data_IF_778021144226
#
_entry.id   IF_778021144226
#
_cell.length_a   1.000
_cell.length_b   1.000
_cell.length_c   1.000
_cell.angle_alpha   90.00
_cell.angle_beta   90.00
_cell.angle_gamma   90.00
#
_symmetry.space_group_name_H-M   'P 1'
#
loop_
_entity.id
_entity.type
_entity.pdbx_description
1 polymer ?
#
# COMPACT_ATOMS: atom_id res chain seq x y z
N UNK A 1 14.29 2.97 -9.57
CA UNK A 1 12.92 2.03 -8.94
C UNK A 1 13.36 0.97 -8.43
N UNK A 2 13.17 0.85 -6.90
CA UNK A 2 13.16 -0.68 -6.16
C UNK A 2 11.87 -1.58 -6.65
N UNK A 3 12.20 -2.62 -7.56
CA UNK A 3 11.30 -3.71 -8.26
C UNK A 3 10.52 -4.20 -7.07
N UNK A 4 9.57 -4.13 -6.98
CA UNK A 4 8.19 -4.43 -6.26
C UNK A 4 7.72 -5.57 -7.02
N UNK A 5 7.92 -6.85 -5.42
CA UNK A 5 7.54 -8.31 -6.13
C UNK A 5 6.05 -8.84 -5.23
N UNK A 6 5.34 -9.11 -5.97
CA UNK A 6 3.57 -9.83 -4.84
C UNK A 6 4.33 -10.61 -3.78
N UNK A 7 3.47 -10.33 -2.83
CA UNK A 7 4.00 -11.31 -1.49
C UNK A 7 3.31 -12.87 -1.62
N UNK A 8 2.19 -12.83 -2.35
CA UNK A 8 0.93 -13.80 -2.70
C UNK A 8 1.62 -14.60 -3.71
N UNK A 9 2.21 -14.10 -5.10
CA UNK A 9 2.44 -14.71 -6.20
C UNK A 9 4.30 -15.30 -6.73
N UNK A 10 4.74 -13.96 -6.51
CA UNK A 10 5.89 -13.24 -6.14
C UNK A 10 6.40 -12.64 -8.25
N UNK A 11 4.92 -12.26 -8.23
CA UNK A 11 4.71 -11.89 -9.96
C UNK A 11 5.37 -10.15 -9.88
N UNK A 12 5.43 -9.64 -11.20
CA UNK A 12 5.77 -8.48 -10.67
C UNK A 12 5.06 -7.19 -10.40
N UNK A 13 4.87 -6.30 -9.70
CA UNK A 13 3.84 -5.08 -9.55
C UNK A 13 4.22 -3.56 -10.12
N UNK A 14 3.31 -3.36 -10.24
CA UNK A 14 3.45 -1.95 -11.02
C UNK A 14 2.47 -1.29 -10.08
N UNK A 15 3.61 0.40 -10.07
CA UNK A 15 2.38 0.84 -9.45
C UNK A 15 1.23 1.93 -10.40
N UNK A 16 0.27 2.27 -9.38
CA UNK A 16 -1.01 2.69 -9.92
C UNK A 16 -1.60 3.56 -8.63
N UNK A 17 -2.81 4.48 -9.16
CA UNK A 17 -3.34 5.46 -8.52
C UNK A 17 -4.84 5.79 -8.56
N UNK A 18 -5.64 5.51 -7.76
CA UNK A 18 -6.98 5.44 -7.59
C UNK A 18 -7.78 6.69 -7.42
N UNK A 19 -7.92 6.86 -9.48
CA UNK A 19 -8.51 8.46 -9.38
C UNK A 19 -9.73 8.36 -8.87
N UNK A 20 -10.92 7.49 -8.56
CA UNK A 20 -12.41 7.67 -7.65
C UNK A 20 -12.40 7.52 -6.05
N UNK A 21 -10.95 7.13 -5.68
CA UNK A 21 -10.99 7.18 -4.24
C UNK A 21 -11.14 5.62 -3.83
N UNK A 22 -11.24 5.13 -2.79
CA UNK A 22 -11.34 3.58 -2.62
C UNK A 22 -13.03 3.74 -2.09
N UNK A 23 -13.57 2.36 -2.79
CA UNK A 23 -14.92 2.54 -2.30
C UNK A 23 -14.71 0.37 -1.83
N UNK A 24 -15.41 0.74 -0.28
CA UNK A 24 -15.37 -0.96 0.42
C UNK A 24 -14.60 -0.58 1.78
N UNK A 25 -15.38 -1.80 2.66
CA UNK A 25 -14.85 -1.85 3.82
C UNK A 25 -13.51 -1.63 3.98
N UNK A 26 -12.79 -0.58 4.83
CA UNK A 26 -11.15 -0.46 5.60
C UNK A 26 -11.56 -1.33 6.70
N UNK A 27 -10.81 -2.61 6.66
CA UNK A 27 -10.78 -3.27 8.18
C UNK A 27 -9.55 -3.21 8.47
N UNK A 28 -8.80 -2.11 9.28
CA UNK A 28 -8.18 -2.06 10.21
C UNK A 28 -7.19 -3.20 10.37
N UNK A 29 -6.34 -3.76 10.41
CA UNK A 29 -5.08 -4.45 10.99
C UNK A 29 -5.07 -4.13 12.45
N UNK A 30 -5.30 -4.79 13.22
CA UNK A 30 -4.72 -4.32 14.87
C UNK A 30 -3.79 -4.43 15.22
N UNK A 31 -2.71 -4.71 14.63
CA UNK A 31 -1.20 -4.22 14.70
C UNK A 31 -1.29 -2.79 14.17
N UNK A 32 -1.81 -2.38 13.27
CA UNK A 32 -2.25 -1.05 12.57
C UNK A 32 -1.87 0.28 12.96
N UNK A 33 -2.56 -0.01 14.77
CA UNK A 33 -2.85 1.41 15.30
C UNK A 33 -1.50 1.70 15.86
N UNK A 34 -0.29 0.88 15.56
CA UNK A 34 1.05 0.99 16.14
C UNK A 34 1.79 2.28 15.05
N UNK A 35 1.56 1.76 13.69
CA UNK A 35 2.06 2.60 12.91
C UNK A 35 1.14 3.91 11.99
N UNK A 36 0.40 4.08 12.75
CA UNK A 36 -0.81 5.35 12.42
C UNK A 36 -0.48 6.24 13.87
N UNK A 37 -0.11 5.96 14.50
CA UNK A 37 -0.13 6.64 15.93
C UNK A 37 0.76 8.29 15.98
N UNK A 38 1.38 8.66 14.74
CA UNK A 38 1.67 9.70 14.40
C UNK A 38 0.60 10.38 13.71
N UNK A 39 0.95 11.76 13.83
CA UNK A 39 -0.17 13.00 13.14
C UNK A 39 0.48 13.48 11.89
N UNK A 40 1.68 13.00 11.34
CA UNK A 40 2.20 13.07 10.15
C UNK A 40 1.45 12.43 9.20
N UNK A 41 1.13 12.79 7.66
CA UNK A 41 0.72 12.15 6.85
C UNK A 41 1.64 11.90 5.37
N UNK A 42 1.76 10.72 5.11
CA UNK A 42 2.35 10.39 3.91
C UNK A 42 1.34 10.16 2.96
N UNK A 43 1.96 9.69 1.71
CA UNK A 43 1.00 9.61 0.12
C UNK A 43 0.95 8.11 0.64
N UNK A 44 -0.23 7.78 0.71
CA UNK A 44 -0.07 5.85 0.11
C UNK A 44 -0.53 5.84 -1.29
N UNK A 45 0.35 5.08 -1.91
CA UNK A 45 -0.18 4.42 -3.40
C UNK A 45 0.15 2.59 -3.48
N UNK A 46 -0.89 2.55 -4.18
CA UNK A 46 -1.23 1.06 -4.25
C UNK A 46 -0.36 0.53 -5.67
N UNK A 47 0.52 -0.32 -5.33
CA UNK A 47 0.66 -1.25 -6.42
C UNK A 47 -0.20 -2.58 -6.88
N UNK A 48 -0.36 -3.01 -7.85
CA UNK A 48 -1.10 -3.79 -8.29
C UNK A 48 -0.33 -5.24 -9.19
N UNK A 49 -0.35 -6.35 -8.72
CA UNK A 49 0.39 -7.10 -8.98
C UNK A 49 -0.35 -7.61 -10.65
N UNK A 50 0.26 -7.90 -11.73
CA UNK A 50 -0.17 -7.99 -13.19
C UNK A 50 -1.15 -9.59 -13.28
N UNK A 51 -0.01 -10.26 -12.16
CA UNK A 51 0.18 -12.14 -12.56
C UNK A 51 -1.56 -12.45 -11.99
N UNK A 52 -1.71 -11.84 -10.43
CA UNK A 52 -2.85 -12.16 -9.60
C UNK A 52 -3.48 -11.03 -9.43
N UNK A 53 -3.42 -10.24 -9.89
CA UNK A 53 -4.46 -8.70 -9.59
C UNK A 53 -4.49 -8.27 -7.47
N UNK A 54 -3.79 -8.92 -6.92
CA UNK A 54 -3.68 -8.18 -5.66
C UNK A 54 -2.95 -7.33 -5.76
N UNK A 55 -3.54 -6.06 -4.79
CA UNK A 55 -3.54 -4.51 -4.37
C UNK A 55 -3.02 -4.65 -3.27
N UNK A 56 -1.05 -4.31 -3.52
CA UNK A 56 -0.59 -3.71 -1.77
C UNK A 56 -0.30 -2.63 -1.74
N UNK A 57 -0.43 -1.60 -1.14
CA UNK A 57 -0.64 -0.58 -0.23
C UNK A 57 0.65 0.38 0.56
N UNK A 58 1.27 1.28 0.08
CA UNK A 58 2.96 1.54 0.11
C UNK A 58 3.07 3.22 0.37
N UNK A 59 3.57 3.17 1.64
CA UNK A 59 3.80 4.63 2.24
C UNK A 59 4.91 4.92 1.30
N UNK A 60 4.72 6.58 0.59
CA UNK A 60 5.66 6.65 -0.32
C UNK A 60 7.38 7.25 0.50
N UNK A 61 6.90 7.60 1.34
CA UNK A 61 7.99 8.33 2.53
C UNK A 61 7.66 7.24 3.90
N UNK A 62 7.86 5.94 4.35
CA UNK A 62 7.66 5.81 5.05
C UNK A 62 8.32 6.14 6.54
N UNK A 63 9.57 6.53 6.70
CA UNK A 63 10.47 7.56 7.10
C UNK A 63 9.68 8.52 7.65
N UNK A 64 8.86 9.33 7.43
CA UNK A 64 7.93 10.47 7.87
C UNK A 64 6.81 9.90 8.73
N UNK A 65 6.49 8.37 8.97
CA UNK A 65 5.98 7.67 10.06
C UNK A 65 6.62 7.44 11.21
N UNK A 66 7.94 7.95 11.24
CA UNK A 66 8.92 7.33 12.43
C UNK A 66 8.62 9.03 13.46
#
# INVERSE_FOLDING_TARGET
MKEKTCVKCKGEMIDCYVDEGMKGILVKNPDGDKLFSNKKNTKINPSVCIECGSIEWFAENPQDLK
#
